data_IF_841200841493
#
_entry.id   IF_841200841493
#
_cell.length_a   1.000
_cell.length_b   1.000
_cell.length_c   1.000
_cell.angle_alpha   90.00
_cell.angle_beta   90.00
_cell.angle_gamma   90.00
#
_symmetry.space_group_name_H-M   'P 1'
#
loop_
_entity.id
_entity.type
_entity.pdbx_description
1 polymer ?
#
# COMPACT_ATOMS: atom_id res chain seq x y z
N UNK A 1 12.14 3.07 -12.26
CA UNK A 1 10.89 1.74 -12.57
C UNK A 1 9.90 1.61 -11.04
N UNK A 2 9.08 1.95 -10.89
CA UNK A 2 7.89 1.90 -9.49
C UNK A 2 8.04 0.19 -9.34
N UNK A 3 8.80 0.04 -8.03
CA UNK A 3 8.91 -1.61 -7.27
C UNK A 3 7.17 -2.20 -6.79
N UNK A 4 6.75 -1.19 -6.25
CA UNK A 4 5.22 -1.59 -6.31
C UNK A 4 4.58 -1.96 -7.56
N UNK A 5 4.65 -1.48 -8.63
CA UNK A 5 4.20 -1.38 -9.85
C UNK A 5 4.54 -2.50 -10.96
N UNK A 6 5.81 -3.04 -10.95
CA UNK A 6 6.31 -3.73 -11.57
C UNK A 6 5.83 -5.39 -10.40
N UNK A 7 6.14 -5.11 -9.44
CA UNK A 7 5.20 -6.56 -8.48
C UNK A 7 4.01 -6.62 -8.87
N UNK A 8 3.12 -6.00 -9.04
CA UNK A 8 1.66 -5.61 -9.66
C UNK A 8 1.55 -6.51 -11.45
N UNK A 9 2.29 -6.24 -12.15
CA UNK A 9 2.69 -6.43 -13.58
C UNK A 9 3.21 -7.91 -13.31
N UNK A 10 3.89 -8.14 -12.66
CA UNK A 10 4.48 -9.65 -12.08
C UNK A 10 3.88 -10.72 -11.59
N UNK A 11 3.43 -10.59 -10.46
CA UNK A 11 3.02 -11.50 -9.58
C UNK A 11 1.13 -11.76 -10.10
N UNK A 12 0.87 -12.99 -9.93
CA UNK A 12 -0.63 -13.20 -10.48
C UNK A 12 -0.99 -13.12 -8.19
N UNK A 13 -2.30 -12.60 -8.99
CA UNK A 13 -2.78 -12.48 -7.25
C UNK A 13 -2.40 -11.68 -6.44
N UNK A 14 -1.65 -10.94 -6.86
CA UNK A 14 -0.91 -9.71 -6.16
C UNK A 14 -1.11 -8.96 -4.95
N UNK A 15 -0.65 -9.44 -3.62
CA UNK A 15 -1.13 -8.66 -2.23
C UNK A 15 -1.37 -7.54 -2.17
N UNK A 16 -1.86 -6.92 -1.68
CA UNK A 16 -1.90 -5.25 -1.62
C UNK A 16 -0.57 -4.67 -1.22
N UNK A 17 -0.43 -3.57 -1.42
CA UNK A 17 0.31 -2.87 -1.03
C UNK A 17 0.37 -1.58 0.41
N UNK A 18 0.85 -1.62 1.17
CA UNK A 18 1.25 -0.23 1.46
C UNK A 18 2.52 0.15 2.02
N UNK A 19 2.43 1.34 1.14
CA UNK A 19 3.83 2.04 1.27
C UNK A 19 4.35 3.33 2.36
N UNK A 20 5.43 2.48 2.98
CA UNK A 20 5.51 3.81 4.12
C UNK A 20 6.82 5.07 3.32
N UNK A 21 5.94 6.36 3.57
CA UNK A 21 6.87 7.65 3.02
C UNK A 21 7.48 8.73 3.81
N UNK A 22 8.82 8.35 3.80
CA UNK A 22 9.37 9.45 4.29
C UNK A 22 9.46 10.85 4.01
N UNK A 23 8.76 11.51 2.99
CA UNK A 23 8.27 12.77 2.55
C UNK A 23 6.84 12.98 2.30
N UNK A 24 6.22 13.80 2.87
CA UNK A 24 4.81 14.28 2.29
C UNK A 24 4.56 14.17 1.13
N UNK A 25 5.55 15.02 0.25
CA UNK A 25 5.42 15.51 -0.84
C UNK A 25 5.96 14.13 -2.02
N UNK A 26 6.15 13.11 -1.48
CA UNK A 26 6.30 11.49 -2.02
C UNK A 26 5.12 10.90 -2.26
N UNK A 27 4.05 11.20 -1.63
CA UNK A 27 2.78 10.88 -1.82
C UNK A 27 2.11 10.57 -3.08
N UNK A 28 2.44 11.53 -4.13
CA UNK A 28 2.26 11.23 -5.91
C UNK A 28 3.29 9.76 -6.21
N UNK A 29 4.25 9.41 -5.65
CA UNK A 29 5.00 7.64 -5.85
C UNK A 29 3.98 6.71 -5.64
N UNK A 30 3.76 6.93 -4.77
CA UNK A 30 2.75 5.99 -4.03
C UNK A 30 1.92 5.58 -4.91
N UNK A 31 0.44 7.11 -5.63
CA UNK A 31 -0.15 6.72 -6.33
C UNK A 31 0.62 6.39 -8.48
N UNK A 32 1.28 6.96 -8.17
CA UNK A 32 1.67 6.46 -9.43
C UNK A 32 2.17 4.99 -9.26
N UNK A 33 2.87 4.36 -8.02
CA UNK A 33 3.08 2.94 -8.57
C UNK A 33 1.76 2.28 -7.85
N UNK A 34 0.60 2.78 -8.13
CA UNK A 34 -0.53 1.62 -7.47
C UNK A 34 -0.57 0.75 -6.27
N UNK A 35 0.20 1.64 -4.90
CA UNK A 35 -0.37 1.23 -4.02
C UNK A 35 -1.40 1.57 -3.70
N UNK A 36 -2.26 0.63 -2.74
CA UNK A 36 -3.41 0.58 -2.29
C UNK A 36 -3.49 1.55 -0.75
N UNK A 37 -2.65 1.44 -0.44
CA UNK A 37 -2.35 3.05 0.92
C UNK A 37 -0.70 3.30 0.95
N UNK A 38 -1.22 3.86 0.99
CA UNK A 38 0.14 5.11 1.86
C UNK A 38 0.27 5.63 3.31
N UNK A 39 1.31 5.62 4.22
CA UNK A 39 1.20 6.11 5.64
C UNK A 39 2.61 7.04 5.44
N UNK A 40 2.82 7.98 6.35
CA UNK A 40 3.90 9.01 6.42
C UNK A 40 4.67 8.92 7.28
N UNK A 41 5.85 8.80 7.36
CA UNK A 41 6.74 8.66 8.92
C UNK A 41 6.71 10.22 9.55
N UNK A 42 7.07 10.25 10.89
CA UNK A 42 6.61 8.95 11.71
C UNK A 42 5.71 8.50 11.94
N UNK A 43 5.51 6.95 11.98
CA UNK A 43 4.04 6.29 12.01
C UNK A 43 3.49 6.77 12.84
N UNK A 44 2.16 6.66 13.06
CA UNK A 44 0.85 6.61 13.86
C UNK A 44 0.35 5.28 14.06
N UNK A 45 0.92 4.86 14.84
CA UNK A 45 0.62 3.32 15.42
C UNK A 45 -1.27 2.82 15.29
N UNK A 46 -2.09 3.75 15.41
CA UNK A 46 -3.35 3.43 15.45
C UNK A 46 -3.75 3.44 14.04
N UNK A 47 -3.52 4.63 13.12
CA UNK A 47 -3.45 4.89 11.95
C UNK A 47 -3.14 3.91 11.15
N UNK A 48 -1.77 3.57 11.05
CA UNK A 48 -1.30 2.35 10.63
C UNK A 48 -1.89 1.14 10.79
N UNK A 49 -2.06 0.60 12.03
CA UNK A 49 -2.90 -0.65 12.02
C UNK A 49 -4.43 -0.35 11.32
N UNK A 50 -5.01 0.61 11.34
CA UNK A 50 -6.37 0.71 10.94
C UNK A 50 -5.95 0.55 9.45
N UNK A 51 -4.85 1.12 9.00
CA UNK A 51 -5.18 1.00 7.35
C UNK A 51 -4.46 -0.12 6.93
N UNK A 52 -3.61 -0.82 7.70
CA UNK A 52 -3.23 -2.30 7.65
C UNK A 52 -4.13 -3.47 7.44
N UNK A 53 -5.21 -3.36 8.77
CA UNK A 53 -6.23 -3.73 9.04
C UNK A 53 -7.48 -3.89 7.53
N UNK A 54 -7.67 -2.74 7.12
CA UNK A 54 -8.56 -3.11 6.14
C UNK A 54 -7.78 -2.66 4.97
N UNK A 55 -6.75 -3.19 4.48
CA UNK A 55 -6.17 -3.62 3.42
C UNK A 55 -6.16 -5.40 3.58
N UNK A 56 -6.28 -5.95 4.68
CA UNK A 56 -6.01 -7.49 4.58
C UNK A 56 -7.57 -7.78 4.77
N UNK A 57 -8.56 -6.73 5.15
CA UNK A 57 -10.27 -7.23 5.13
C UNK A 57 -10.77 -7.59 3.81
N UNK A 58 -10.08 -6.60 2.95
CA UNK A 58 -10.35 -6.40 1.93
C UNK A 58 -10.24 -7.41 0.80
N UNK A 59 -8.66 -7.64 0.61
CA UNK A 59 -7.98 -9.00 0.31
C UNK A 59 -8.84 -10.15 0.67
N UNK A 60 -9.18 -10.47 1.84
CA UNK A 60 -9.89 -11.94 2.58
C UNK A 60 -11.32 -11.65 1.77
N UNK A 61 -12.01 -10.52 1.79
CA UNK A 61 -13.26 -10.48 0.86
C UNK A 61 -13.47 -10.93 -0.60
N UNK A 62 -11.89 -10.57 -1.26
CA UNK A 62 -11.87 -10.36 -2.54
C UNK A 62 -11.11 -12.17 -2.97
N UNK A 63 -11.22 -12.60 -2.00
CA UNK A 63 -10.55 -13.95 -2.13
C UNK A 63 -11.77 -15.28 -1.88
N UNK A 64 -12.61 -14.47 -1.29
CA UNK A 64 -13.70 -15.47 -0.96
C UNK A 64 -14.95 -15.52 -2.25
#
# INVERSE_FOLDING_TARGET
MGVCRQIKDEVFNCPPVLVLIGRPQDAWLATWSRAEAAVTLPVEPVEFASALASLLRRKALAGA
#
